data_IF_165571135573
#
_entry.id   IF_165571135573
#
_cell.length_a   1.000
_cell.length_b   1.000
_cell.length_c   1.000
_cell.angle_alpha   90.00
_cell.angle_beta   90.00
_cell.angle_gamma   90.00
#
_symmetry.space_group_name_H-M   'P 1'
#
loop_
_entity.id
_entity.type
_entity.pdbx_description
1 polymer ?
#
# COMPACT_ATOMS: atom_id res chain seq x y z
N UNK A 1 50.76 -51.19 -23.59
CA UNK A 1 51.25 -50.12 -24.61
C UNK A 1 50.85 -50.43 -25.85
N UNK A 2 50.47 -49.65 -26.63
CA UNK A 2 50.20 -50.12 -27.96
C UNK A 2 51.59 -49.79 -28.65
N UNK A 3 52.32 -50.55 -29.55
CA UNK A 3 53.36 -50.46 -30.42
C UNK A 3 53.29 -49.29 -31.29
N UNK A 4 54.26 -48.06 -31.05
CA UNK A 4 54.59 -46.68 -31.83
C UNK A 4 55.28 -47.33 -33.45
N UNK A 5 54.57 -46.10 -34.21
CA UNK A 5 55.35 -46.38 -35.33
C UNK A 5 56.95 -46.32 -35.33
N UNK A 6 57.82 -45.96 -34.76
CA UNK A 6 59.00 -46.04 -34.15
C UNK A 6 58.96 -47.57 -33.71
N UNK A 7 58.42 -47.45 -32.82
CA UNK A 7 58.87 -49.72 -32.58
C UNK A 7 58.30 -50.28 -34.18
N UNK A 8 57.44 -50.12 -34.58
CA UNK A 8 57.15 -51.24 -36.10
C UNK A 8 58.10 -50.91 -37.28
N UNK A 9 58.94 -49.48 -37.09
CA UNK A 9 59.89 -49.21 -37.96
C UNK A 9 60.96 -49.64 -37.59
N UNK A 10 61.51 -50.39 -36.47
CA UNK A 10 63.25 -50.31 -35.53
C UNK A 10 63.09 -52.07 -35.60
N UNK A 11 61.75 -52.69 -36.30
CA UNK A 11 61.36 -54.12 -35.59
C UNK A 11 62.52 -54.83 -36.82
N UNK A 12 63.01 -55.78 -35.89
CA UNK A 12 63.85 -57.36 -36.70
C UNK A 12 62.94 -58.45 -36.71
N UNK A 13 63.23 -59.24 -37.48
CA UNK A 13 62.49 -60.45 -37.75
C UNK A 13 63.83 -61.19 -37.96
N UNK A 14 63.54 -62.74 -37.43
CA UNK A 14 64.29 -63.55 -37.48
C UNK A 14 64.02 -64.06 -38.62
N UNK A 15 65.41 -64.85 -40.08
CA UNK A 15 65.08 -65.44 -40.90
C UNK A 15 65.34 -66.64 -40.47
N UNK A 16 64.20 -67.24 -41.75
CA UNK A 16 63.88 -68.75 -41.31
C UNK A 16 63.66 -69.63 -42.80
N UNK A 17 64.06 -70.83 -42.90
CA UNK A 17 64.11 -71.63 -44.03
C UNK A 17 63.07 -71.70 -45.26
N UNK A 18 62.07 -70.88 -44.89
CA UNK A 18 60.98 -70.49 -45.72
C UNK A 18 60.21 -69.51 -44.86
N UNK A 19 60.51 -68.36 -45.05
CA UNK A 19 59.86 -67.24 -44.97
C UNK A 19 58.94 -66.30 -45.79
N UNK A 20 58.11 -64.98 -45.39
CA UNK A 20 57.76 -64.23 -46.42
C UNK A 20 58.90 -63.72 -47.33
N UNK A 21 58.99 -62.76 -48.16
CA UNK A 21 59.91 -61.99 -48.91
C UNK A 21 59.74 -60.54 -48.39
N UNK A 22 61.50 -60.39 -47.93
CA UNK A 22 61.71 -59.16 -47.21
C UNK A 22 61.41 -57.73 -47.47
N UNK A 23 61.17 -57.49 -48.69
CA UNK A 23 61.10 -56.54 -49.42
C UNK A 23 59.66 -55.90 -49.91
N UNK A 24 58.58 -57.17 -49.82
CA UNK A 24 57.22 -57.22 -50.03
C UNK A 24 56.84 -56.83 -48.01
N UNK A 25 57.13 -57.16 -47.37
CA UNK A 25 56.65 -57.13 -45.89
C UNK A 25 56.93 -55.68 -45.92
N UNK A 26 58.28 -55.08 -45.97
CA UNK A 26 59.20 -53.62 -45.51
C UNK A 26 57.99 -52.86 -46.42
N UNK A 27 57.61 -53.15 -47.42
CA UNK A 27 56.80 -51.89 -48.39
C UNK A 27 55.36 -51.98 -47.52
N UNK A 28 54.93 -53.44 -47.28
CA UNK A 28 53.68 -53.20 -46.43
C UNK A 28 53.77 -52.98 -44.94
N UNK A 29 54.86 -52.77 -43.72
CA UNK A 29 55.22 -52.16 -43.10
C UNK A 29 55.39 -50.97 -43.15
N UNK A 30 56.00 -49.85 -43.88
CA UNK A 30 56.50 -48.67 -44.42
C UNK A 30 54.84 -48.18 -44.66
N UNK A 31 53.71 -48.70 -45.29
CA UNK A 31 52.31 -48.36 -44.93
C UNK A 31 51.87 -48.44 -43.89
N UNK A 32 51.80 -49.68 -43.17
CA UNK A 32 51.26 -49.73 -41.86
C UNK A 32 51.81 -48.58 -41.14
N UNK A 33 53.01 -47.90 -41.07
CA UNK A 33 53.45 -47.01 -40.34
C UNK A 33 52.61 -45.67 -40.15
N UNK A 34 52.69 -45.48 -41.93
CA UNK A 34 52.13 -44.15 -42.22
C UNK A 34 50.70 -43.73 -41.66
N UNK A 35 49.84 -44.95 -41.67
CA UNK A 35 48.35 -45.23 -41.68
C UNK A 35 48.28 -45.02 -39.95
N UNK A 36 48.93 -45.75 -39.29
CA UNK A 36 49.28 -45.99 -37.75
C UNK A 36 49.74 -44.27 -37.18
N UNK A 37 50.33 -43.57 -37.98
CA UNK A 37 51.04 -42.17 -37.96
C UNK A 37 49.33 -41.16 -38.16
N UNK A 38 48.55 -41.32 -38.91
CA UNK A 38 47.45 -40.66 -38.81
C UNK A 38 46.32 -41.06 -38.09
N UNK A 39 46.05 -42.55 -37.73
CA UNK A 39 45.46 -42.56 -36.54
C UNK A 39 46.22 -41.83 -35.45
N UNK A 40 47.27 -41.91 -34.50
CA UNK A 40 47.24 -41.82 -33.74
C UNK A 40 47.00 -40.01 -33.64
N UNK A 41 47.48 -39.33 -34.78
CA UNK A 41 47.38 -37.64 -35.02
C UNK A 41 45.60 -37.44 -34.66
N UNK A 42 44.70 -38.28 -35.55
CA UNK A 42 43.25 -38.10 -35.53
C UNK A 42 43.14 -38.79 -34.03
N UNK A 43 43.09 -39.35 -33.58
CA UNK A 43 43.00 -39.87 -32.14
C UNK A 43 43.33 -38.39 -31.35
N UNK A 44 44.52 -37.89 -31.08
CA UNK A 44 45.19 -36.90 -30.26
C UNK A 44 43.93 -35.64 -30.62
N UNK A 45 43.61 -35.62 -31.96
CA UNK A 45 42.57 -34.38 -32.21
C UNK A 45 41.64 -34.24 -31.62
N UNK A 46 40.65 -36.06 -31.94
CA UNK A 46 39.43 -36.29 -31.44
C UNK A 46 39.63 -35.97 -29.52
N UNK A 47 40.32 -36.81 -28.74
CA UNK A 47 40.91 -36.66 -27.58
C UNK A 47 40.51 -35.13 -27.09
N UNK A 48 41.88 -34.01 -27.62
CA UNK A 48 41.56 -32.53 -27.40
C UNK A 48 40.20 -31.48 -27.69
N UNK A 49 39.68 -32.19 -28.52
CA UNK A 49 38.36 -31.63 -29.02
C UNK A 49 36.90 -32.22 -27.72
N UNK A 50 37.26 -33.76 -27.42
CA UNK A 50 36.12 -34.28 -26.59
C UNK A 50 36.65 -33.33 -25.05
N UNK A 51 37.75 -33.36 -24.75
CA UNK A 51 38.14 -32.23 -23.75
C UNK A 51 37.33 -31.27 -23.90
N UNK A 52 37.27 -29.99 -24.53
CA UNK A 52 37.07 -28.71 -25.09
C UNK A 52 35.21 -29.30 -25.25
N UNK A 53 34.79 -29.89 -25.84
CA UNK A 53 33.31 -30.09 -25.65
C UNK A 53 32.82 -30.58 -24.25
N UNK A 54 33.62 -31.50 -23.42
CA UNK A 54 33.34 -31.56 -22.08
C UNK A 54 33.56 -30.50 -21.27
N UNK A 55 34.00 -29.59 -21.18
CA UNK A 55 34.41 -28.29 -20.40
C UNK A 55 33.52 -27.53 -21.10
N UNK A 56 33.30 -27.11 -22.02
CA UNK A 56 31.97 -26.69 -22.56
C UNK A 56 30.58 -27.03 -21.90
N UNK A 57 30.29 -28.12 -21.63
CA UNK A 57 29.27 -29.02 -21.34
C UNK A 57 28.98 -28.92 -19.92
N UNK A 58 30.20 -28.74 -18.79
CA UNK A 58 30.18 -28.27 -17.65
C UNK A 58 29.89 -27.18 -17.65
N UNK A 59 30.60 -25.91 -18.15
CA UNK A 59 29.95 -24.46 -18.00
C UNK A 59 28.82 -25.02 -18.18
N UNK A 60 27.97 -25.47 -18.94
CA UNK A 60 26.28 -25.01 -19.34
C UNK A 60 25.65 -25.75 -18.44
N UNK A 61 26.09 -26.72 -17.54
CA UNK A 61 25.31 -27.64 -16.52
C UNK A 61 25.35 -26.79 -15.30
N UNK A 62 26.38 -26.10 -15.33
CA UNK A 62 26.85 -24.81 -14.06
C UNK A 62 25.76 -23.38 -14.35
N UNK A 63 25.91 -23.31 -16.04
CA UNK A 63 24.73 -21.95 -15.97
C UNK A 63 23.73 -22.61 -15.46
N UNK A 64 23.12 -24.02 -16.18
CA UNK A 64 21.56 -24.17 -15.81
C UNK A 64 21.16 -24.36 -14.20
N UNK A 65 22.00 -24.95 -13.37
CA UNK A 65 22.14 -25.02 -12.64
C UNK A 65 21.76 -23.65 -11.37
N UNK A 66 22.65 -22.33 -11.80
CA UNK A 66 22.71 -21.40 -11.26
C UNK A 66 21.69 -20.48 -11.90
N UNK A 67 20.75 -20.88 -12.94
CA UNK A 67 19.33 -20.13 -13.68
C UNK A 67 18.27 -20.91 -12.68
N UNK A 68 18.39 -22.14 -12.63
CA UNK A 68 17.52 -22.66 -11.99
C UNK A 68 17.29 -22.16 -10.09
N UNK A 69 18.48 -21.94 -9.92
CA UNK A 69 18.39 -21.34 -8.32
C UNK A 69 17.81 -20.09 -8.42
N UNK A 70 18.40 -18.61 -9.16
CA UNK A 70 17.50 -17.53 -9.57
C UNK A 70 16.44 -17.98 -9.74
N UNK A 71 15.42 -18.88 -10.74
CA UNK A 71 14.14 -18.72 -10.95
C UNK A 71 13.50 -18.90 -9.80
N UNK A 72 14.13 -20.31 -8.90
CA UNK A 72 13.16 -19.91 -7.85
C UNK A 72 13.70 -19.26 -6.55
N UNK A 73 14.50 -18.49 -6.52
CA UNK A 73 14.26 -17.48 -5.62
C UNK A 73 13.37 -16.09 -6.06
N UNK A 74 13.50 -15.72 -7.43
CA UNK A 74 12.58 -15.04 -8.05
C UNK A 74 11.32 -15.44 -7.41
N UNK A 75 11.00 -15.91 -8.02
CA UNK A 75 9.67 -17.15 -7.56
C UNK A 75 9.30 -16.55 -5.90
N UNK A 76 10.12 -17.03 -5.26
CA UNK A 76 9.92 -16.77 -3.19
C UNK A 76 9.54 -15.38 -3.44
N UNK A 77 10.94 -14.61 -3.44
CA UNK A 77 10.66 -12.88 -3.21
C UNK A 77 9.02 -12.28 -3.94
N UNK A 78 9.38 -13.05 -5.23
CA UNK A 78 7.39 -12.57 -5.70
C UNK A 78 6.58 -12.92 -4.93
N UNK A 79 6.37 -14.11 -4.24
CA UNK A 79 5.22 -14.83 -3.25
C UNK A 79 5.71 -14.02 -2.25
N UNK A 80 6.84 -13.41 -1.53
CA UNK A 80 7.14 -12.97 -0.38
C UNK A 80 6.39 -11.60 -0.78
N UNK A 81 6.29 -11.08 -1.65
CA UNK A 81 6.06 -9.61 -2.21
C UNK A 81 4.30 -9.08 -1.83
N UNK A 82 4.06 -10.70 -2.73
CA UNK A 82 2.59 -10.84 -3.20
C UNK A 82 2.04 -10.70 -1.34
N UNK A 83 2.46 -11.67 -0.23
CA UNK A 83 2.16 -12.18 0.88
C UNK A 83 2.58 -10.86 1.55
N UNK A 84 3.04 -9.97 1.46
CA UNK A 84 3.07 -8.99 2.53
C UNK A 84 1.97 -7.81 1.98
N UNK A 85 2.15 -7.40 0.72
CA UNK A 85 1.08 -6.69 0.02
C UNK A 85 -0.19 -7.51 0.86
N UNK A 86 -0.93 -8.54 -0.03
CA UNK A 86 -2.06 -8.97 1.18
C UNK A 86 -2.19 -8.71 2.74
N UNK A 87 -1.04 -9.03 2.99
CA UNK A 87 -1.28 -8.67 4.50
C UNK A 87 -1.63 -7.31 4.92
N UNK A 88 -1.10 -6.35 4.17
CA UNK A 88 -0.63 -4.46 4.56
C UNK A 88 -2.46 -4.62 3.84
N UNK A 89 -2.65 -4.45 2.75
CA UNK A 89 -4.29 -4.33 2.26
C UNK A 89 -5.17 -4.70 3.18
N UNK A 90 -5.09 -5.68 3.90
CA UNK A 90 -6.43 -6.17 4.82
C UNK A 90 -5.77 -5.26 6.23
N UNK A 91 -5.02 -4.86 6.66
CA UNK A 91 -4.96 -3.96 7.85
C UNK A 91 -5.25 -3.11 7.07
N UNK A 92 -5.27 -2.19 5.91
CA UNK A 92 -5.91 -1.00 5.81
C UNK A 92 -7.08 -0.90 5.49
N UNK A 93 -8.12 -1.96 4.99
CA UNK A 93 -8.95 -2.17 5.20
C UNK A 93 -9.74 -1.89 6.22
N UNK A 94 -9.25 -2.60 7.20
CA UNK A 94 -10.11 -3.59 8.52
C UNK A 94 -9.84 -1.74 9.52
N UNK A 95 -8.28 -1.49 9.48
CA UNK A 95 -8.66 0.29 9.96
C UNK A 95 -9.32 1.18 9.49
N UNK A 96 -9.58 0.86 8.10
CA UNK A 96 -10.54 2.03 7.37
C UNK A 96 -11.99 1.71 8.40
N UNK A 97 -12.12 0.51 8.02
CA UNK A 97 -13.62 0.21 8.37
C UNK A 97 -13.65 0.75 10.47
N UNK A 98 -12.86 0.46 10.85
CA UNK A 98 -12.69 0.40 12.12
C UNK A 98 -12.84 2.24 12.22
N UNK A 99 -11.86 2.96 11.43
CA UNK A 99 -12.32 4.42 11.50
C UNK A 99 -13.51 5.39 11.09
N UNK A 100 -14.16 4.62 10.16
CA UNK A 100 -15.24 4.74 9.38
C UNK A 100 -16.40 4.92 10.32
N UNK A 101 -16.50 3.45 11.36
CA UNK A 101 -17.52 3.54 12.31
C UNK A 101 -17.23 4.15 13.40
N UNK A 102 -15.79 4.73 13.95
CA UNK A 102 -15.90 5.84 14.86
C UNK A 102 -16.01 6.93 14.42
N UNK A 103 -15.89 7.36 13.26
CA UNK A 103 -16.49 9.06 12.66
C UNK A 103 -18.27 8.78 12.52
N UNK A 104 -18.69 7.46 12.38
CA UNK A 104 -20.11 7.52 12.43
C UNK A 104 -21.15 7.40 13.96
N UNK A 105 -20.17 6.74 14.77
CA UNK A 105 -20.70 6.79 15.96
C UNK A 105 -20.03 8.14 16.59
N UNK A 106 -19.34 8.70 16.42
CA UNK A 106 -19.28 10.13 17.01
C UNK A 106 -19.94 10.87 16.34
N UNK A 107 -20.53 10.75 15.21
CA UNK A 107 -21.29 11.96 14.35
C UNK A 107 -22.80 11.84 14.70
N UNK A 108 -23.07 10.36 15.26
CA UNK A 108 -24.71 9.81 15.97
C UNK A 108 -24.89 10.56 16.81
N UNK A 109 -23.30 10.28 17.86
CA UNK A 109 -23.99 11.00 19.40
C UNK A 109 -23.89 12.52 19.34
N UNK A 110 -23.23 13.18 18.51
CA UNK A 110 -23.25 14.67 18.66
C UNK A 110 -24.58 14.99 17.94
N UNK A 111 -25.12 14.51 17.06
CA UNK A 111 -26.29 14.13 16.30
C UNK A 111 -28.00 14.72 17.46
N UNK A 112 -27.46 13.45 18.30
CA UNK A 112 -28.41 13.36 19.45
C UNK A 112 -28.44 14.13 20.25
N UNK A 113 -27.18 14.80 20.67
CA UNK A 113 -26.85 15.59 21.42
C UNK A 113 -27.57 17.25 21.11
N UNK A 114 -27.28 17.47 20.27
CA UNK A 114 -28.09 18.78 19.33
C UNK A 114 -29.20 18.64 19.39
N UNK A 115 -29.70 17.17 18.97
CA UNK A 115 -31.72 17.18 18.99
C UNK A 115 -32.09 17.13 20.54
N UNK A 116 -31.41 16.87 21.28
CA UNK A 116 -31.28 17.58 22.92
C UNK A 116 -31.63 18.66 23.52
N UNK A 117 -30.48 19.39 22.77
CA UNK A 117 -30.17 20.69 23.50
C UNK A 117 -31.26 21.74 22.36
N UNK A 118 -32.09 21.17 21.69
CA UNK A 118 -32.92 21.77 20.65
C UNK A 118 -34.49 21.87 21.03
N UNK A 119 -34.74 20.14 21.68
CA UNK A 119 -35.42 20.04 22.48
C UNK A 119 -35.47 20.83 23.43
N UNK A 120 -34.78 20.89 24.47
CA UNK A 120 -35.10 21.80 25.58
C UNK A 120 -34.72 22.87 25.41
N UNK A 121 -33.83 23.66 24.45
CA UNK A 121 -34.32 25.52 24.16
C UNK A 121 -35.87 25.72 23.21
N UNK A 122 -36.78 24.54 23.08
CA UNK A 122 -37.81 24.65 22.29
C UNK A 122 -38.63 24.71 23.69
N UNK A 123 -38.66 24.08 24.80
CA UNK A 123 -39.42 24.09 26.80
C UNK A 123 -38.92 25.20 26.75
N UNK A 124 -37.97 25.98 26.95
CA UNK A 124 -37.65 27.11 27.61
C UNK A 124 -38.19 28.24 26.62
N UNK A 125 -37.96 28.33 25.05
CA UNK A 125 -38.85 29.23 24.85
C UNK A 125 -40.67 29.29 24.72
N UNK A 126 -40.94 28.26 24.47
CA UNK A 126 -42.40 28.38 25.49
C UNK A 126 -42.41 28.61 26.88
N UNK A 127 -41.89 28.45 27.95
CA UNK A 127 -42.14 28.26 29.34
C UNK A 127 -42.24 30.02 29.23
N UNK A 128 -40.53 30.91 28.38
CA UNK A 128 -40.38 31.91 28.13
C UNK A 128 -41.82 32.91 27.46
N UNK A 129 -42.35 32.35 26.25
CA UNK A 129 -43.65 32.73 25.51
C UNK A 129 -44.87 32.68 26.85
N UNK A 130 -44.98 31.81 27.87
CA UNK A 130 -45.99 32.03 28.79
C UNK A 130 -45.94 32.80 30.10
N UNK A 131 -44.31 33.47 30.48
CA UNK A 131 -44.59 34.34 31.17
C UNK A 131 -44.09 35.49 30.73
N UNK A 132 -44.12 35.96 29.48
CA UNK A 132 -43.85 37.33 28.67
C UNK A 132 -45.38 37.80 28.71
N UNK A 133 -46.57 36.56 28.03
CA UNK A 133 -47.47 36.48 27.68
C UNK A 133 -48.50 37.02 29.29
N UNK A 134 -48.05 36.10 30.36
CA UNK A 134 -48.80 36.69 31.90
C UNK A 134 -48.48 38.05 32.03
N UNK A 135 -47.18 38.16 31.68
CA UNK A 135 -46.92 39.90 32.02
C UNK A 135 -47.39 40.75 31.28
N UNK A 136 -47.52 41.09 30.15
CA UNK A 136 -48.13 41.98 29.41
C UNK A 136 -49.94 41.91 30.08
N UNK A 137 -50.52 40.33 29.93
CA UNK A 137 -52.02 40.53 30.03
C UNK A 137 -51.78 41.79 31.83
N UNK A 138 -50.91 41.15 32.85
CA UNK A 138 -50.99 41.35 33.60
C UNK A 138 -50.95 43.15 33.79
N UNK A 139 -49.87 43.91 32.73
CA UNK A 139 -50.28 45.25 32.43
C UNK A 139 -51.26 45.93 31.72
N UNK A 140 -51.76 44.91 31.07
CA UNK A 140 -52.91 45.33 30.10
C UNK A 140 -53.89 45.38 31.38
N UNK A 141 -54.35 44.70 32.45
CA UNK A 141 -54.95 44.75 33.45
C UNK A 141 -55.09 46.26 34.01
N UNK A 142 -53.45 46.53 34.36
CA UNK A 142 -53.48 47.58 35.83
C UNK A 142 -53.74 49.13 34.51
N UNK A 143 -53.44 48.74 33.30
CA UNK A 143 -54.00 50.01 32.08
C UNK A 143 -55.49 50.01 32.21
N UNK A 144 -56.21 48.84 32.28
CA UNK A 144 -57.48 48.97 32.33
C UNK A 144 -58.42 48.77 33.68
N UNK A 145 -57.86 48.86 34.36
CA UNK A 145 -58.13 49.74 35.97
C UNK A 145 -58.53 50.69 35.79
N UNK A 146 -59.65 51.06 36.68
CA UNK A 146 -60.80 52.42 36.83
C UNK A 146 -59.66 53.52 37.44
N UNK A 147 -58.55 53.32 38.07
CA UNK A 147 -58.16 53.81 38.47
C UNK A 147 -57.29 54.92 37.21
N UNK A 148 -57.25 54.58 36.44
CA UNK A 148 -56.98 55.91 35.42
C UNK A 148 -58.06 56.63 34.72
N UNK A 149 -59.29 56.41 34.88
CA UNK A 149 -60.38 57.13 34.58
C UNK A 149 -60.55 57.90 35.55
N UNK A 150 -60.04 57.38 37.53
CA UNK A 150 -60.13 58.38 38.33
C UNK A 150 -59.08 59.41 38.58
N UNK A 151 -57.69 59.03 38.11
CA UNK A 151 -57.05 59.83 37.83
C UNK A 151 -56.94 61.18 36.56
N UNK A 152 -56.90 60.80 35.63
CA UNK A 152 -57.79 61.62 34.56
C UNK A 152 -59.23 62.58 34.88
N UNK A 153 -60.15 62.40 35.59
CA UNK A 153 -61.20 63.41 36.29
C UNK A 153 -60.71 64.53 36.99
N UNK A 154 -59.44 64.35 37.41
CA UNK A 154 -58.63 65.83 38.07
C UNK A 154 -57.92 66.09 36.93
N UNK A 155 -58.83 67.03 36.16
CA UNK A 155 -58.50 68.10 35.20
C UNK A 155 -58.30 69.07 36.48
N UNK A 156 -57.71 69.81 37.18
CA UNK A 156 -56.86 70.87 37.95
C UNK A 156 -57.35 71.79 36.92
N UNK A 157 -58.35 73.02 36.96
CA UNK A 157 -58.80 74.09 35.81
C UNK A 157 -57.77 74.81 36.53
N UNK A 158 -56.54 75.16 35.60
CA UNK A 158 -55.08 75.95 35.78
C UNK A 158 -55.83 77.82 35.40
N UNK A 159 -57.60 77.87 35.46
CA UNK A 159 -57.67 79.00 35.12
C UNK A 159 -58.02 79.62 36.78
N UNK A 160 -58.03 79.39 38.10
CA UNK A 160 -58.26 79.22 39.44
C UNK A 160 -57.33 79.46 39.75
N UNK A 161 -56.24 79.95 39.40
CA UNK A 161 -55.07 80.60 40.14
C UNK A 161 -55.00 82.01 40.10
N UNK A 162 -55.66 82.54 39.16
CA UNK A 162 -55.49 83.91 38.87
C UNK A 162 -56.24 84.41 39.75
N UNK A 163 -57.67 84.05 40.18
CA UNK A 163 -58.36 84.86 41.39
C UNK A 163 -57.69 85.13 43.05
N UNK A 164 -56.74 84.33 43.29
CA UNK A 164 -55.86 83.79 44.33
C UNK A 164 -54.74 85.13 44.50
N UNK A 165 -54.68 86.06 43.54
CA UNK A 165 -53.71 86.93 43.57
C UNK A 165 -54.47 88.60 43.76
N UNK A 166 -55.33 88.46 43.90
CA UNK A 166 -56.13 90.20 43.97
C UNK A 166 -56.77 90.58 45.24
N UNK A 167 -56.89 89.23 46.22
CA UNK A 167 -57.51 89.15 47.39
C UNK A 167 -56.29 90.23 48.28
N UNK A 168 -54.98 89.52 48.20
CA UNK A 168 -53.70 89.90 49.21
C UNK A 168 -53.65 91.81 49.18
N UNK A 169 -53.96 92.49 48.23
CA UNK A 169 -53.58 93.74 48.10
C UNK A 169 -54.77 94.72 48.35
N UNK A 170 -56.04 94.21 49.03
CA UNK A 170 -56.51 95.20 49.55
C UNK A 170 -56.67 94.99 51.35
N UNK A 171 -55.92 94.48 51.96
CA UNK A 171 -55.27 95.04 53.49
C UNK A 171 -54.65 95.94 53.74
N UNK A 172 -54.55 96.76 53.64
CA UNK A 172 -54.01 97.91 54.34
C UNK A 172 -53.79 97.59 55.90
#
# INVERSE_FOLDING_TARGET
MPLTPLDIHNKEFSRGFRGYDEDEVNEFLDQIIKDYEILLREKKELEETLGSMNERLGHFTNIEETLNKSIVIAQEAGEEVRRNASKEAKLIVKEAEKNADRIVNESLSKARKIAMEIEELKKQSKVFRTRFKMLIEAQLDLLSSDDWDQIMEFEIDATDLKTLKEEDSLTK
#
